data_IF_121719519305
#
_entry.id   IF_121719519305
#
_cell.length_a   1.000
_cell.length_b   1.000
_cell.length_c   1.000
_cell.angle_alpha   90.00
_cell.angle_beta   90.00
_cell.angle_gamma   90.00
#
_symmetry.space_group_name_H-M   'P 1'
#
loop_
_entity.id
_entity.type
_entity.pdbx_description
1 polymer ?
#
# COMPACT_ATOMS: atom_id res chain seq x y z
N UNK A 1 0.91 -8.15 18.42
CA UNK A 1 -0.46 -7.64 18.12
C UNK A 1 -0.78 -8.61 16.21
N UNK A 2 -2.43 -9.11 16.39
CA UNK A 2 -2.18 -9.87 15.16
C UNK A 2 -1.60 -8.37 13.90
N UNK A 3 -1.77 -9.34 12.55
CA UNK A 3 -1.12 -8.51 11.14
C UNK A 3 -2.70 -7.71 10.53
N UNK A 4 -3.81 -8.26 11.09
CA UNK A 4 -5.09 -7.30 11.09
C UNK A 4 -4.96 -6.31 11.93
N UNK A 5 -4.85 -6.02 13.14
CA UNK A 5 -5.08 -4.91 13.85
C UNK A 5 -3.84 -3.92 13.46
N UNK A 6 -2.39 -4.41 12.87
CA UNK A 6 -1.38 -3.55 12.44
C UNK A 6 -1.68 -3.08 11.52
N UNK A 7 -2.44 -3.69 10.21
CA UNK A 7 -2.89 -3.25 9.04
C UNK A 7 -4.55 -2.04 9.14
N UNK A 8 -4.98 -2.41 10.31
CA UNK A 8 -6.42 -1.69 10.62
C UNK A 8 -5.87 -0.36 10.96
N UNK A 9 -4.44 -0.21 11.87
CA UNK A 9 -4.23 0.89 12.04
C UNK A 9 -3.14 1.77 11.14
N UNK A 10 -2.47 0.92 10.43
CA UNK A 10 -1.90 1.64 9.05
C UNK A 10 -3.13 2.18 8.56
N UNK A 11 -3.64 1.51 7.81
CA UNK A 11 -5.13 2.04 7.57
C UNK A 11 -5.55 3.66 7.80
N UNK A 12 -5.45 3.80 9.19
CA UNK A 12 -6.18 4.90 9.62
C UNK A 12 -5.31 6.08 9.45
N UNK A 13 -3.83 5.71 9.97
CA UNK A 13 -2.76 6.84 9.68
C UNK A 13 -1.72 6.24 9.76
N UNK A 14 -1.29 6.05 8.37
CA UNK A 14 -0.21 5.40 7.56
C UNK A 14 1.55 5.78 8.00
N UNK A 15 0.93 7.25 8.01
CA UNK A 15 2.20 8.10 8.22
C UNK A 15 2.79 8.52 10.19
N UNK A 16 2.16 7.45 10.60
CA UNK A 16 2.32 7.16 12.29
C UNK A 16 3.07 5.88 11.93
N UNK A 17 3.50 5.01 11.05
CA UNK A 17 3.92 3.80 11.20
C UNK A 17 5.21 4.27 10.26
N UNK A 18 5.34 4.37 9.00
CA UNK A 18 5.64 4.24 8.17
C UNK A 18 6.13 6.17 8.04
N UNK A 19 7.60 6.23 7.16
CA UNK A 19 8.32 7.56 7.14
C UNK A 19 8.07 8.10 5.76
N UNK A 20 7.60 7.01 5.04
CA UNK A 20 7.24 7.07 3.16
C UNK A 20 6.48 6.51 2.52
N UNK A 21 5.36 6.87 1.09
CA UNK A 21 5.16 5.97 0.78
C UNK A 21 6.11 4.67 0.18
N UNK A 22 6.95 4.48 -0.02
CA UNK A 22 8.14 3.87 -0.49
C UNK A 22 8.12 2.77 0.23
N UNK A 23 7.81 2.82 2.06
CA UNK A 23 8.36 2.13 3.22
C UNK A 23 6.99 0.91 3.20
N UNK A 24 5.97 1.08 2.47
CA UNK A 24 4.93 0.07 2.31
C UNK A 24 5.73 -1.07 1.26
N UNK A 25 5.91 -0.74 0.32
CA UNK A 25 6.72 -1.35 -0.92
C UNK A 25 7.44 -2.52 -0.52
N UNK A 26 8.39 -1.58 0.82
CA UNK A 26 9.17 -3.05 0.93
C UNK A 26 9.09 -3.67 2.46
N UNK A 27 7.50 -3.19 2.38
CA UNK A 27 7.27 -3.70 4.07
C UNK A 27 6.38 -5.80 3.78
N UNK A 28 7.28 -6.62 4.04
CA UNK A 28 7.29 -8.29 3.89
C UNK A 28 5.94 -8.39 4.68
N UNK A 29 5.65 -7.90 5.43
CA UNK A 29 4.61 -8.15 6.19
C UNK A 29 3.47 -8.26 5.03
N UNK A 30 2.98 -7.85 4.40
CA UNK A 30 1.84 -7.12 3.88
C UNK A 30 1.99 -7.79 2.22
N UNK A 31 1.54 -8.33 1.38
CA UNK A 31 1.19 -9.09 0.00
C UNK A 31 0.73 -7.95 -1.06
N UNK A 32 0.81 -7.75 -1.59
CA UNK A 32 0.48 -6.75 -3.06
C UNK A 32 -0.86 -5.80 -3.01
N UNK A 33 -1.60 -6.57 -2.43
CA UNK A 33 -2.93 -6.48 -2.26
C UNK A 33 -3.08 -5.34 -1.19
N UNK A 34 -2.80 -6.09 0.33
CA UNK A 34 -2.62 -5.01 1.37
C UNK A 34 -2.11 -3.88 0.84
N UNK A 35 -0.56 -3.82 0.22
CA UNK A 35 0.30 -2.65 0.08
C UNK A 35 -0.30 -1.55 -0.39
N UNK A 36 -1.10 -2.25 -1.61
CA UNK A 36 -2.39 -0.72 -2.51
C UNK A 36 -3.31 -0.67 -1.57
N UNK A 37 -3.82 -1.33 -0.37
CA UNK A 37 -4.78 -1.00 0.61
C UNK A 37 -4.26 0.47 1.20
N UNK A 38 -2.98 0.28 1.97
CA UNK A 38 -2.04 1.11 2.67
C UNK A 38 -1.88 2.40 2.06
N UNK A 39 -1.52 2.13 0.69
CA UNK A 39 -1.29 3.07 -0.06
C UNK A 39 -2.22 3.71 -0.69
N UNK A 40 -3.43 3.44 -0.86
CA UNK A 40 -4.86 4.24 -1.13
C UNK A 40 -5.09 4.86 -0.27
N UNK A 41 -5.36 4.50 1.17
CA UNK A 41 -5.52 4.96 2.59
C UNK A 41 -4.16 6.24 2.59
N UNK A 42 -3.47 6.10 2.21
CA UNK A 42 -1.97 7.39 2.55
C UNK A 42 -2.58 8.78 1.09
N UNK A 43 -2.82 8.65 0.23
CA UNK A 43 -3.03 9.09 -0.52
C UNK A 43 -4.25 9.98 -0.26
N UNK A 44 -5.33 9.22 0.43
CA UNK A 44 -6.35 9.93 1.42
C UNK A 44 -6.27 11.01 2.17
N UNK A 45 -5.26 10.56 3.06
CA UNK A 45 -4.67 11.44 4.17
C UNK A 45 -3.78 12.42 4.26
N UNK A 46 -2.74 12.17 2.87
CA UNK A 46 -1.81 13.18 2.46
C UNK A 46 -1.83 13.39 1.22
N UNK A 47 -2.06 14.50 0.44
CA UNK A 47 -2.25 14.97 -0.69
C UNK A 47 -0.75 15.75 -1.50
N UNK A 48 0.00 15.89 -0.25
CA UNK A 48 1.97 16.24 -0.63
C UNK A 48 2.55 15.15 -1.22
N UNK A 49 2.09 14.71 -2.18
CA UNK A 49 2.90 13.44 -2.43
C UNK A 49 1.59 12.76 -3.35
N UNK A 50 0.87 12.83 -3.91
CA UNK A 50 -0.55 12.19 -4.11
C UNK A 50 0.01 11.48 -5.89
N UNK A 51 1.35 12.28 -6.93
CA UNK A 51 1.71 11.77 -7.77
C UNK A 51 2.40 10.43 -7.97
N UNK A 52 3.48 10.47 -7.12
CA UNK A 52 3.68 9.59 -6.26
C UNK A 52 3.59 8.43 -5.89
N UNK A 53 2.29 8.51 -4.92
CA UNK A 53 1.32 7.47 -4.32
C UNK A 53 0.99 6.85 -5.61
N UNK A 54 0.76 7.86 -6.50
CA UNK A 54 -0.61 7.43 -7.42
C UNK A 54 0.71 6.56 -8.55
N UNK A 55 1.50 7.17 -8.82
CA UNK A 55 2.53 5.66 -9.46
C UNK A 55 2.72 4.32 -8.65
N UNK A 56 2.86 4.60 -7.61
CA UNK A 56 3.02 3.54 -6.92
C UNK A 56 1.92 2.33 -6.65
N UNK A 57 0.78 3.21 -6.47
CA UNK A 57 -0.70 2.10 -6.72
C UNK A 57 -0.56 1.83 -8.02
N UNK A 58 -0.55 2.47 -9.65
CA UNK A 58 -0.81 1.89 -10.68
C UNK A 58 0.39 0.99 -10.91
N UNK A 59 1.63 1.15 -10.30
CA UNK A 59 2.43 -0.69 -10.59
C UNK A 59 2.09 -1.60 -9.63
N UNK A 60 1.67 -1.75 -8.17
CA UNK A 60 1.08 -2.76 -7.95
C UNK A 60 -0.29 -2.77 -8.55
N UNK A 61 -0.75 -2.65 -9.18
CA UNK A 61 -2.57 -2.49 -10.03
C UNK A 61 -1.57 -3.25 -11.11
N UNK A 62 -1.05 -2.90 -11.55
CA UNK A 62 -0.35 -3.62 -12.81
C UNK A 62 0.64 -5.18 -12.75
N UNK A 63 1.08 -4.89 -11.22
CA UNK A 63 1.64 -6.50 -10.99
C UNK A 63 0.71 -7.66 -9.95
N UNK A 64 -0.22 -6.75 -9.57
CA UNK A 64 -1.77 -7.77 -9.51
C UNK A 64 -2.51 -8.38 -10.31
N UNK A 65 -2.47 -7.66 -11.49
CA UNK A 65 -3.11 -7.96 -12.99
C UNK A 65 -2.63 -9.21 -13.60
N UNK A 66 -1.02 -8.49 -13.55
CA UNK A 66 -0.18 -9.82 -14.19
C UNK A 66 -0.24 -11.59 -13.31
N UNK A 67 -0.10 -10.74 -11.81
CA UNK A 67 -0.17 -12.36 -11.06
C UNK A 67 -1.87 -12.77 -11.19
N UNK A 68 -2.27 -12.24 -11.42
CA UNK A 68 -3.45 -12.68 -11.63
C UNK A 68 -3.90 -13.63 -13.19
N UNK A 69 -3.47 -13.19 -14.00
CA UNK A 69 -3.40 -13.66 -15.36
C UNK A 69 -2.74 -14.77 -15.37
N UNK A 70 -1.46 -14.87 -14.85
CA UNK A 70 -0.55 -15.95 -14.58
C UNK A 70 -1.32 -17.48 -14.08
N UNK A 71 -2.68 -17.69 -13.66
CA UNK A 71 -3.31 -18.40 -13.05
C UNK A 71 -4.54 -19.11 -13.91
N UNK A 72 -4.96 -19.06 -15.00
CA UNK A 72 -5.20 -19.32 -16.02
C UNK A 72 -4.86 -20.36 -16.97
#
# INVERSE_FOLDING_TARGET
MTKKKLFDDIRQNPARIYRSAGDVLRDRRFDDRERLQILQAWRDADPTGKDEIAMMIAELENRLHISGHAAE
#
